data_IF_755863590230
#
_entry.id   IF_755863590230
#
_cell.length_a   1.000
_cell.length_b   1.000
_cell.length_c   1.000
_cell.angle_alpha   90.00
_cell.angle_beta   90.00
_cell.angle_gamma   90.00
#
_symmetry.space_group_name_H-M   'P 1'
#
loop_
_entity.id
_entity.type
_entity.pdbx_description
1 polymer ?
#
# COMPACT_ATOMS: atom_id res chain seq x y z
N UNK A 1 72.61 16.81 66.72
CA UNK A 1 72.05 15.42 67.08
C UNK A 1 70.72 15.92 66.87
N UNK A 2 69.86 15.20 65.67
CA UNK A 2 68.56 15.58 66.26
C UNK A 2 67.95 15.08 64.20
N UNK A 3 67.24 13.73 64.57
CA UNK A 3 66.71 12.54 63.50
C UNK A 3 65.94 13.74 62.89
N UNK A 4 65.60 13.64 61.37
CA UNK A 4 64.48 14.04 61.15
C UNK A 4 63.82 12.96 60.55
N UNK A 5 63.42 12.23 60.95
CA UNK A 5 61.94 11.33 59.61
C UNK A 5 61.25 12.02 58.55
N UNK A 6 61.64 11.52 57.33
CA UNK A 6 60.48 11.78 56.51
C UNK A 6 59.64 11.20 56.51
N UNK A 7 58.01 11.43 56.53
CA UNK A 7 57.27 10.35 56.36
C UNK A 7 56.98 10.50 54.80
N UNK A 8 56.70 9.67 54.29
CA UNK A 8 56.29 9.41 52.52
C UNK A 8 55.17 9.01 52.38
N UNK A 9 53.93 9.80 52.24
CA UNK A 9 52.34 9.55 52.03
C UNK A 9 52.77 8.84 50.40
N UNK A 10 52.27 7.93 50.77
CA UNK A 10 52.20 7.07 48.95
C UNK A 10 50.40 7.34 48.79
N UNK A 11 50.09 8.47 47.56
CA UNK A 11 49.07 8.72 46.85
C UNK A 11 48.60 7.56 45.99
N UNK A 12 47.15 6.72 46.59
CA UNK A 12 47.04 6.00 45.42
C UNK A 12 45.89 6.93 44.44
N UNK A 13 46.40 7.46 43.27
CA UNK A 13 46.00 7.12 42.29
C UNK A 13 44.79 6.68 42.09
N UNK A 14 43.91 6.30 41.93
CA UNK A 14 42.44 5.62 41.31
C UNK A 14 42.26 6.22 39.96
N UNK A 15 43.30 5.61 39.06
CA UNK A 15 42.67 6.10 37.44
C UNK A 15 40.91 5.27 37.23
N UNK A 16 39.94 5.94 37.47
CA UNK A 16 38.84 5.57 36.99
C UNK A 16 39.01 5.69 35.34
N UNK A 17 38.95 4.59 34.59
CA UNK A 17 38.91 4.40 33.32
C UNK A 17 37.62 4.33 32.89
N UNK A 18 36.49 5.57 32.97
CA UNK A 18 35.46 5.47 32.34
C UNK A 18 35.82 4.96 30.78
N UNK A 19 34.87 3.71 30.13
CA UNK A 19 35.13 3.05 29.27
C UNK A 19 33.46 3.43 28.89
N UNK A 20 33.68 4.56 27.63
CA UNK A 20 32.75 5.30 26.89
C UNK A 20 32.22 4.18 25.71
N UNK A 21 31.30 3.20 25.59
CA UNK A 21 31.00 2.37 24.82
C UNK A 21 30.10 3.44 24.24
N UNK A 22 30.67 3.97 23.11
CA UNK A 22 30.41 4.41 22.48
C UNK A 22 29.52 3.10 21.28
N UNK A 23 28.03 3.05 21.53
CA UNK A 23 27.04 2.67 20.63
C UNK A 23 27.26 3.38 19.26
N UNK A 24 28.03 2.58 18.62
CA UNK A 24 28.08 2.56 16.92
C UNK A 24 27.00 2.20 16.40
N UNK A 25 26.11 3.34 16.70
CA UNK A 25 24.80 3.41 15.83
C UNK A 25 24.53 3.19 14.58
N UNK A 26 25.27 2.14 14.03
CA UNK A 26 25.57 2.07 12.79
C UNK A 26 24.28 2.58 12.16
N UNK A 27 24.29 3.50 10.92
CA UNK A 27 23.40 3.88 10.04
C UNK A 27 23.31 2.89 9.02
N UNK A 28 23.37 1.68 8.94
CA UNK A 28 23.05 0.84 7.81
C UNK A 28 22.46 1.46 6.67
N UNK A 29 23.04 2.22 5.77
CA UNK A 29 22.72 2.76 4.81
C UNK A 29 22.29 1.77 4.01
N UNK A 30 20.77 1.31 3.91
CA UNK A 30 20.49 0.36 2.92
C UNK A 30 19.78 0.84 1.87
N UNK A 31 21.00 0.16 0.45
CA UNK A 31 21.05 1.26 -0.45
C UNK A 31 19.68 1.25 -1.23
N UNK A 32 18.59 0.76 -0.55
CA UNK A 32 17.35 0.77 -1.22
C UNK A 32 16.20 0.26 -0.67
N UNK A 33 16.32 -0.09 0.53
CA UNK A 33 14.99 -0.36 1.84
C UNK A 33 15.28 0.65 2.53
N UNK A 34 13.66 0.79 3.00
CA UNK A 34 13.55 1.78 4.46
C UNK A 34 13.59 0.45 5.46
N UNK A 35 14.77 1.12 6.72
CA UNK A 35 14.39 0.45 7.33
C UNK A 35 12.85 0.22 8.19
N UNK A 36 12.84 -0.51 9.41
CA UNK A 36 11.64 -0.46 9.86
C UNK A 36 11.21 0.91 10.95
N UNK A 37 12.02 1.56 10.97
CA UNK A 37 11.77 2.76 12.17
C UNK A 37 11.73 4.10 10.37
N UNK A 38 12.38 4.28 9.80
CA UNK A 38 12.21 5.10 8.55
C UNK A 38 10.78 4.66 7.87
N UNK A 39 10.10 3.79 7.73
CA UNK A 39 9.02 3.25 7.45
C UNK A 39 7.80 4.03 8.36
N UNK A 40 7.98 3.49 9.50
CA UNK A 40 6.99 4.07 10.58
C UNK A 40 7.09 5.40 10.57
N UNK A 41 8.11 6.02 10.43
CA UNK A 41 8.34 7.87 10.32
C UNK A 41 7.62 8.31 9.37
N UNK A 42 8.07 8.18 8.28
CA UNK A 42 7.20 8.30 6.83
C UNK A 42 5.79 7.63 6.76
N UNK A 43 5.13 6.86 7.76
CA UNK A 43 3.86 6.72 7.92
C UNK A 43 3.10 6.75 9.13
N UNK A 44 3.93 7.72 10.13
CA UNK A 44 3.55 7.99 11.51
C UNK A 44 1.95 8.65 11.45
N UNK A 45 1.36 9.40 10.29
CA UNK A 45 -0.05 9.37 10.80
C UNK A 45 -0.87 8.18 10.60
N UNK A 46 -0.62 6.80 10.42
CA UNK A 46 -1.48 5.65 10.03
C UNK A 46 -2.09 5.25 11.79
N UNK A 47 -3.32 5.25 11.60
CA UNK A 47 -4.15 4.99 13.30
C UNK A 47 -3.78 3.61 13.59
N UNK A 48 -3.26 2.55 12.38
CA UNK A 48 -3.09 1.47 13.02
C UNK A 48 -1.85 0.76 13.69
N UNK A 49 -1.96 -0.39 13.94
CA UNK A 49 -0.80 -1.56 14.11
C UNK A 49 -0.02 -1.63 12.80
N UNK A 50 1.01 -2.31 13.74
CA UNK A 50 2.11 -2.42 12.50
C UNK A 50 2.35 -3.91 11.62
N UNK A 51 2.76 -4.41 10.80
CA UNK A 51 3.55 -5.49 10.32
C UNK A 51 5.22 -5.84 10.70
N UNK A 52 5.39 -6.76 11.04
CA UNK A 52 6.83 -7.28 11.72
C UNK A 52 7.70 -6.06 10.85
N UNK A 53 7.47 -6.00 9.51
CA UNK A 53 8.15 -4.91 8.30
C UNK A 53 8.16 -3.82 8.62
N UNK A 54 7.16 -3.29 9.85
CA UNK A 54 6.99 -1.80 9.42
C UNK A 54 5.82 -1.22 8.58
N UNK A 55 5.77 -1.55 7.99
CA UNK A 55 4.22 -0.83 6.97
C UNK A 55 3.18 -1.31 8.10
N UNK A 56 2.14 -0.05 7.76
CA UNK A 56 0.87 -0.07 8.65
C UNK A 56 0.01 -1.62 8.07
N UNK A 57 -0.81 -2.09 9.18
CA UNK A 57 -1.15 -2.70 8.97
C UNK A 57 -2.69 -2.38 9.02
N UNK A 58 -3.20 -1.65 7.85
CA UNK A 58 -4.66 -1.91 7.85
C UNK A 58 -5.89 -3.14 8.35
N UNK A 59 -6.61 -3.41 9.30
CA UNK A 59 -7.36 -4.27 9.79
C UNK A 59 -7.99 -4.90 8.43
N UNK A 60 -7.98 -6.65 8.42
CA UNK A 60 -8.42 -7.23 7.49
C UNK A 60 -10.41 -7.07 7.33
N UNK A 61 -10.45 -6.45 8.50
CA UNK A 61 -11.78 -6.17 8.74
C UNK A 61 -12.45 -5.07 7.16
N UNK A 62 -11.05 -4.27 7.67
CA UNK A 62 -11.24 -2.56 6.32
C UNK A 62 -11.10 -3.10 5.24
N UNK A 63 -10.16 -3.69 4.92
CA UNK A 63 -10.09 -4.41 3.53
C UNK A 63 -11.24 -5.19 2.92
N UNK A 64 -12.09 -6.13 4.04
CA UNK A 64 -13.11 -6.61 3.30
C UNK A 64 -14.26 -5.92 2.98
N UNK A 65 -14.44 -4.89 4.02
CA UNK A 65 -15.74 -3.33 3.90
C UNK A 65 -15.04 -2.49 2.78
N UNK A 66 -13.93 -2.23 2.11
CA UNK A 66 -13.46 -1.64 0.91
C UNK A 66 -14.26 -2.57 -0.73
N UNK A 67 -13.79 -4.01 -0.58
CA UNK A 67 -14.09 -5.23 -1.73
C UNK A 67 -15.28 -4.77 -2.08
N UNK A 68 -16.37 -3.75 -1.40
CA UNK A 68 -17.49 -3.24 -2.90
C UNK A 68 -17.15 -1.96 -3.42
N UNK A 69 -16.19 -1.26 -2.72
CA UNK A 69 -15.96 0.17 -3.45
C UNK A 69 -15.76 0.43 -4.73
N UNK A 70 -16.47 1.16 -5.53
CA UNK A 70 -15.71 2.06 -7.06
C UNK A 70 -15.04 3.16 -6.54
N UNK A 71 -14.07 3.27 -7.69
CA UNK A 71 -13.40 4.32 -7.62
C UNK A 71 -13.80 5.52 -7.26
N UNK A 72 -14.79 5.78 -8.03
CA UNK A 72 -15.39 7.29 -7.41
C UNK A 72 -16.00 8.00 -5.94
N UNK A 73 -16.01 6.63 -5.05
CA UNK A 73 -16.41 6.72 -3.64
C UNK A 73 -15.44 6.74 -3.39
N UNK A 74 -14.20 6.30 -3.42
CA UNK A 74 -13.08 6.70 -2.88
C UNK A 74 -12.39 8.06 -3.12
N UNK A 75 -12.63 8.40 -4.42
CA UNK A 75 -12.58 9.99 -5.04
C UNK A 75 -13.04 10.92 -4.13
N UNK A 76 -14.64 10.95 -3.83
CA UNK A 76 -15.60 11.31 -2.77
C UNK A 76 -14.70 11.51 -1.98
N UNK A 77 -13.88 11.07 -1.28
CA UNK A 77 -13.07 11.59 0.27
C UNK A 77 -11.33 11.97 -0.26
N UNK A 78 -10.52 11.53 -0.83
CA UNK A 78 -9.19 11.86 -0.81
C UNK A 78 -9.21 13.23 -2.12
N UNK A 79 -10.03 13.69 -3.01
CA UNK A 79 -10.30 14.54 -3.86
C UNK A 79 -9.81 15.96 -3.37
N UNK A 80 -10.48 15.94 -2.00
CA UNK A 80 -10.83 17.45 -0.89
C UNK A 80 -9.16 17.82 -0.42
N UNK A 81 -8.62 16.39 -0.14
CA UNK A 81 -7.48 16.15 1.09
C UNK A 81 -6.36 16.78 0.76
N UNK A 82 -5.74 18.31 0.67
CA UNK A 82 -4.75 18.99 0.70
C UNK A 82 -3.40 18.16 0.42
N UNK A 83 -3.00 18.04 -1.02
CA UNK A 83 -1.41 17.13 -1.10
C UNK A 83 -2.02 15.69 -1.05
N UNK A 84 -3.10 15.10 -0.97
CA UNK A 84 -3.74 13.97 -1.22
C UNK A 84 -4.22 13.87 -2.70
N UNK A 85 -4.23 14.61 -3.64
CA UNK A 85 -5.40 15.21 -5.03
C UNK A 85 -4.56 14.43 -5.97
N UNK A 86 -4.12 13.66 -5.81
CA UNK A 86 -3.20 12.63 -7.42
C UNK A 86 -2.36 10.97 -6.47
N UNK A 87 -4.15 10.39 -6.38
CA UNK A 87 -3.71 9.24 -5.75
C UNK A 87 -4.38 8.04 -6.50
N UNK A 88 -4.69 8.73 -7.82
CA UNK A 88 -5.48 7.76 -8.40
C UNK A 88 -4.40 7.52 -9.93
N UNK A 89 -4.16 6.07 -10.56
CA UNK A 89 -3.95 5.44 -11.63
C UNK A 89 -4.58 4.96 -12.47
N UNK A 90 -4.19 5.50 -13.46
CA UNK A 90 -5.52 4.83 -14.60
C UNK A 90 -4.54 4.14 -15.85
N UNK A 91 -5.51 3.44 -16.96
CA UNK A 91 -4.55 3.06 -18.14
C UNK A 91 -3.84 2.08 -18.32
N UNK A 92 -4.69 1.00 -17.16
CA UNK A 92 -4.40 -0.71 -17.03
C UNK A 92 -4.90 -1.04 -18.39
N UNK A 93 -4.62 -2.39 -18.49
CA UNK A 93 -4.88 -3.24 -18.88
C UNK A 93 -5.56 -4.49 -17.75
N UNK A 94 -6.69 -4.73 -17.57
CA UNK A 94 -7.30 -5.03 -15.94
C UNK A 94 -7.54 -6.52 -16.43
N UNK A 95 -6.85 -7.40 -15.78
CA UNK A 95 -7.70 -8.82 -15.67
C UNK A 95 -8.44 -9.36 -14.43
N UNK A 96 -9.35 -9.78 -15.09
CA UNK A 96 -10.89 -10.10 -14.27
C UNK A 96 -11.29 -8.72 -13.95
N UNK A 97 -12.20 -8.02 -14.88
CA UNK A 97 -12.50 -6.29 -14.79
C UNK A 97 -14.00 -6.40 -13.71
N UNK A 98 -14.92 -7.71 -13.50
CA UNK A 98 -15.58 -8.27 -12.61
C UNK A 98 -15.25 -8.54 -11.37
N UNK A 99 -14.08 -8.34 -11.12
CA UNK A 99 -13.04 -8.47 -9.54
C UNK A 99 -12.85 -6.89 -8.99
N UNK A 100 -12.95 -6.75 -7.74
CA UNK A 100 -12.48 -5.50 -6.94
C UNK A 100 -10.92 -5.91 -6.91
N UNK A 101 -9.89 -5.25 -6.68
CA UNK A 101 -8.71 -5.10 -6.45
C UNK A 101 -8.64 -4.93 -5.19
N UNK A 102 -8.63 -5.25 -3.90
CA UNK A 102 -8.44 -4.73 -2.55
C UNK A 102 -7.26 -5.19 -1.85
N UNK A 103 -6.20 -4.68 -1.35
CA UNK A 103 -5.23 -5.10 0.13
C UNK A 103 -4.08 -3.92 0.65
N UNK A 104 -3.29 -4.51 1.22
CA UNK A 104 -2.21 -3.12 1.40
C UNK A 104 -0.94 -3.49 0.43
N UNK A 105 -0.35 -2.37 -0.38
CA UNK A 105 0.80 -2.36 -1.28
C UNK A 105 1.86 -2.79 -0.16
N UNK A 106 1.98 -3.85 -0.83
CA UNK A 106 3.46 -4.78 -1.03
C UNK A 106 4.21 -3.57 -1.83
N UNK A 107 5.13 -3.19 -2.07
CA UNK A 107 6.03 -1.99 -3.01
C UNK A 107 7.08 -2.30 -3.64
N UNK A 108 7.27 -2.87 -4.77
CA UNK A 108 8.47 -2.92 -5.34
C UNK A 108 9.12 -2.01 -6.45
N UNK A 109 10.22 -1.57 -6.78
CA UNK A 109 10.57 -0.73 -7.54
C UNK A 109 12.20 -1.58 -8.36
N UNK A 110 11.86 -1.03 -9.18
CA UNK A 110 13.12 -1.95 -10.43
C UNK A 110 13.66 -0.20 -11.26
N UNK A 111 14.90 -0.67 -11.48
CA UNK A 111 15.12 0.38 -12.44
C UNK A 111 15.56 -0.06 -13.52
N UNK A 112 16.44 1.08 -14.92
CA UNK A 112 16.88 -0.34 -15.51
C UNK A 112 18.54 -0.38 -15.48
N UNK A 113 18.83 -1.87 -15.97
CA UNK A 113 20.13 -2.25 -15.37
C UNK A 113 21.37 -1.12 -15.53
N UNK A 114 22.00 -0.90 -14.40
CA UNK A 114 23.56 -0.56 -14.38
C UNK A 114 24.29 -1.24 -13.59
N UNK A 115 25.16 -1.86 -14.38
CA UNK A 115 25.87 -2.94 -13.56
C UNK A 115 27.13 -2.79 -12.10
N UNK A 116 27.67 -1.41 -12.49
CA UNK A 116 28.49 -0.49 -11.31
C UNK A 116 27.56 -0.42 -9.74
N UNK A 117 26.18 -0.30 -10.10
CA UNK A 117 25.13 -0.02 -9.23
C UNK A 117 24.63 -1.31 -8.37
N UNK A 118 23.99 -1.88 -9.75
CA UNK A 118 23.79 -3.60 -9.57
C UNK A 118 25.06 -4.33 -8.74
N UNK A 119 26.13 -4.39 -8.76
CA UNK A 119 27.19 -5.09 -8.22
C UNK A 119 27.25 -4.69 -6.75
N UNK A 120 26.74 -3.28 -6.54
CA UNK A 120 27.04 -2.97 -5.15
C UNK A 120 25.63 -3.27 -4.31
N UNK A 121 24.63 -2.86 -5.12
CA UNK A 121 23.38 -3.59 -4.90
C UNK A 121 23.22 -5.19 -3.69
N UNK A 122 23.69 -5.94 -4.98
CA UNK A 122 24.10 -6.93 -4.32
C UNK A 122 25.12 -7.81 -3.71
N UNK A 123 25.91 -6.82 -3.59
CA UNK A 123 26.92 -7.14 -2.41
C UNK A 123 26.06 -7.09 -1.07
N UNK A 124 26.01 -5.83 -0.72
CA UNK A 124 24.69 -5.28 -0.03
C UNK A 124 23.40 -6.34 0.59
N UNK A 125 23.00 -6.56 -0.32
CA UNK A 125 21.74 -7.94 -0.02
C UNK A 125 22.48 -8.98 0.39
N UNK A 126 23.10 -9.39 0.10
CA UNK A 126 24.05 -10.49 0.61
C UNK A 126 24.86 -10.32 1.94
N UNK A 127 25.42 -9.32 2.49
CA UNK A 127 25.37 -9.40 3.77
C UNK A 127 24.34 -9.36 4.43
N UNK A 128 23.27 -8.79 3.88
CA UNK A 128 22.17 -8.83 4.50
C UNK A 128 21.47 -10.47 4.48
N UNK A 129 21.88 -11.13 4.41
CA UNK A 129 21.44 -12.59 4.20
C UNK A 129 20.03 -12.69 2.60
N UNK A 130 19.88 -11.85 1.48
CA UNK A 130 19.01 -11.81 0.60
C UNK A 130 19.98 -12.53 -0.57
N UNK A 131 19.40 -13.18 -1.32
CA UNK A 131 20.13 -14.18 -2.31
C UNK A 131 20.05 -12.55 -3.19
N UNK A 132 20.54 -13.54 -4.87
CA UNK A 132 20.49 -12.29 -5.74
C UNK A 132 19.13 -11.81 -5.77
N UNK A 133 19.57 -10.78 -6.19
CA UNK A 133 18.30 -9.28 -6.45
C UNK A 133 17.69 -9.52 -7.36
N UNK A 134 16.63 -10.55 -7.60
CA UNK A 134 15.52 -11.00 -8.61
C UNK A 134 14.16 -10.79 -8.14
N UNK A 135 13.20 -10.78 -9.54
CA UNK A 135 11.94 -10.63 -8.57
C UNK A 135 11.20 -11.67 -7.44
N UNK A 136 11.60 -12.90 -7.61
CA UNK A 136 11.50 -13.84 -6.78
C UNK A 136 11.63 -13.13 -5.29
N UNK A 137 12.90 -12.17 -5.07
CA UNK A 137 13.21 -11.72 -3.56
C UNK A 137 12.47 -10.93 -3.18
N UNK A 138 11.23 -10.59 -3.76
CA UNK A 138 10.36 -9.68 -3.20
C UNK A 138 9.39 -10.53 -3.17
N UNK A 139 8.79 -10.90 -4.46
CA UNK A 139 7.82 -11.97 -4.44
C UNK A 139 7.54 -12.81 -3.57
N UNK A 140 8.87 -13.36 -2.57
CA UNK A 140 8.97 -14.76 -1.88
C UNK A 140 8.21 -13.65 -0.12
N UNK A 141 8.18 -12.59 -0.42
CA UNK A 141 8.69 -11.64 1.31
C UNK A 141 6.87 -10.94 1.49
N UNK A 142 5.52 -11.85 0.46
CA UNK A 142 4.41 -11.30 0.18
C UNK A 142 4.10 -11.90 1.55
N UNK A 143 3.01 -11.37 2.30
CA UNK A 143 1.89 -11.76 3.09
C UNK A 143 0.46 -11.74 2.72
N UNK A 144 -0.04 -12.75 3.84
CA UNK A 144 -1.90 -12.57 3.17
C UNK A 144 -2.36 -11.01 3.50
N UNK A 145 -3.41 -10.64 2.50
CA UNK A 145 -3.78 -9.28 2.44
C UNK A 145 -3.32 -8.15 1.60
N UNK A 146 -1.64 -8.59 1.13
CA UNK A 146 -1.02 -7.72 0.42
C UNK A 146 -1.82 -7.98 -1.22
N UNK A 147 -1.60 -6.78 -1.65
CA UNK A 147 -1.33 -6.40 -3.48
C UNK A 147 0.01 -6.07 -3.69
N UNK A 148 0.72 -7.05 -4.34
CA UNK A 148 1.88 -6.58 -5.03
C UNK A 148 1.48 -5.72 -6.01
N UNK A 149 1.98 -4.37 -5.33
CA UNK A 149 2.73 -3.34 -6.27
C UNK A 149 4.06 -3.11 -6.87
N UNK A 150 4.09 -2.93 -8.35
CA UNK A 150 5.18 -2.88 -8.67
C UNK A 150 5.66 -1.35 -9.93
N UNK A 151 6.47 -1.02 -9.55
CA UNK A 151 7.06 0.06 -10.20
C UNK A 151 8.10 -0.29 -10.99
N UNK A 152 7.78 -0.63 -12.35
CA UNK A 152 8.42 -0.87 -13.99
C UNK A 152 8.79 0.11 -15.00
N UNK A 153 8.87 1.54 -14.36
CA UNK A 153 9.17 2.49 -14.92
C UNK A 153 7.98 2.31 -16.70
N UNK A 154 7.02 1.47 -16.65
CA UNK A 154 6.46 1.22 -17.58
C UNK A 154 6.80 0.27 -19.36
N UNK A 155 7.86 -0.49 -18.51
CA UNK A 155 8.80 -1.16 -19.19
C UNK A 155 7.89 -2.34 -19.83
N UNK A 156 7.55 -2.16 -21.26
CA UNK A 156 7.42 -3.31 -22.05
C UNK A 156 7.83 -4.89 -22.27
N UNK A 157 9.05 -5.26 -23.13
CA UNK A 157 9.62 -5.87 -23.78
C UNK A 157 11.07 -6.11 -22.36
N UNK A 158 11.06 -7.20 -21.81
CA UNK A 158 11.97 -7.88 -21.26
C UNK A 158 11.23 -6.81 -19.57
N UNK A 159 10.37 -6.27 -19.64
CA UNK A 159 9.68 -6.10 -18.56
C UNK A 159 8.44 -6.98 -17.99
N UNK A 160 8.47 -8.21 -18.02
CA UNK A 160 7.50 -8.79 -17.78
C UNK A 160 7.73 -9.61 -16.24
N UNK A 161 7.29 -8.44 -15.16
CA UNK A 161 7.57 -9.11 -13.65
C UNK A 161 7.01 -10.91 -12.87
N UNK A 162 6.02 -11.16 -13.74
CA UNK A 162 5.43 -12.35 -13.45
C UNK A 162 4.88 -13.12 -15.12
N UNK A 163 5.24 -14.14 -14.86
CA UNK A 163 4.22 -15.18 -15.87
C UNK A 163 3.45 -16.24 -14.77
N UNK A 164 2.36 -17.41 -15.81
CA UNK A 164 1.76 -18.21 -14.76
C UNK A 164 1.97 -18.46 -13.40
N UNK A 165 3.15 -19.29 -13.20
CA UNK A 165 3.50 -19.83 -11.99
C UNK A 165 3.95 -18.65 -10.86
N UNK A 166 4.66 -17.91 -11.44
CA UNK A 166 4.77 -16.73 -10.09
C UNK A 166 3.57 -16.06 -10.22
N UNK A 167 2.66 -15.30 -10.40
CA UNK A 167 1.04 -14.87 -10.76
C UNK A 167 0.51 -15.85 -9.78
N UNK A 168 0.40 -17.06 -9.75
CA UNK A 168 0.06 -18.13 -8.94
C UNK A 168 0.59 -18.26 -7.43
N UNK A 169 1.93 -18.06 -7.26
CA UNK A 169 2.47 -18.34 -6.32
C UNK A 169 2.15 -16.83 -4.84
N UNK A 170 1.66 -15.80 -5.71
CA UNK A 170 1.60 -14.44 -5.60
C UNK A 170 0.46 -14.68 -5.39
N UNK A 171 -0.60 -15.10 -5.46
CA UNK A 171 -2.09 -15.56 -5.70
C UNK A 171 -2.51 -16.61 -4.16
N UNK A 172 -1.54 -17.66 -4.13
CA UNK A 172 -1.35 -18.12 -2.95
C UNK A 172 -0.79 -17.30 -1.79
N UNK A 173 0.26 -16.91 -1.74
CA UNK A 173 1.05 -15.78 -0.66
C UNK A 173 0.23 -14.78 -0.36
N UNK A 174 -0.36 -14.00 -1.39
CA UNK A 174 -1.69 -13.27 -0.67
C UNK A 174 -3.02 -13.42 -0.48
N UNK A 175 -3.11 -14.75 -0.16
CA UNK A 175 -4.62 -15.43 -0.11
C UNK A 175 -5.62 -14.06 -0.98
N UNK A 176 -5.31 -14.00 -2.63
CA UNK A 176 -6.04 -13.45 -3.68
C UNK A 176 -5.89 -12.08 -3.34
N UNK A 177 -5.11 -11.06 -2.75
CA UNK A 177 -5.23 -10.12 -2.78
C UNK A 177 -4.59 -9.01 -3.92
N UNK A 178 -4.02 -9.12 -4.71
CA UNK A 178 -3.94 -9.15 -6.20
C UNK A 178 -2.07 -8.49 -6.77
N UNK A 179 -2.31 -7.61 -7.95
CA UNK A 179 -1.28 -7.40 -8.60
C UNK A 179 -1.65 -5.95 -9.17
N UNK A 180 -0.72 -5.10 -9.30
CA UNK A 180 -0.50 -3.42 -9.99
C UNK A 180 0.51 -4.01 -10.50
N UNK A 181 1.18 -3.47 -11.73
CA UNK A 181 2.39 -3.50 -11.93
C UNK A 181 2.62 -2.25 -13.68
N UNK A 182 3.33 -1.55 -13.21
CA UNK A 182 3.37 -0.38 -14.30
C UNK A 182 4.58 -0.80 -14.97
N UNK A 183 4.67 -1.93 -15.45
CA UNK A 183 4.68 -2.49 -16.64
C UNK A 183 4.07 -3.51 -17.28
N UNK A 184 4.64 -4.91 -17.65
CA UNK A 184 4.36 -6.44 -18.36
C UNK A 184 4.31 -7.18 -17.46
N UNK A 185 3.20 -8.10 -17.70
CA UNK A 185 3.38 -9.70 -17.53
C UNK A 185 3.20 -10.25 -18.65
N UNK A 186 3.16 -11.66 -18.37
CA UNK A 186 3.08 -12.75 -19.94
C UNK A 186 2.24 -14.14 -19.44
N UNK A 187 2.16 -14.64 -20.35
CA UNK A 187 1.32 -15.53 -20.15
C UNK A 187 0.10 -15.88 -19.95
N UNK A 188 -0.40 -14.96 -20.67
CA UNK A 188 -2.12 -14.43 -19.69
C UNK A 188 -3.15 -15.36 -20.57
N UNK A 189 -3.13 -16.37 -21.35
CA UNK A 189 -3.88 -17.83 -21.03
C UNK A 189 -3.68 -18.42 -20.01
N UNK A 190 -2.99 -18.54 -19.64
CA UNK A 190 -2.79 -19.68 -18.01
C UNK A 190 -3.27 -18.23 -16.62
N UNK A 191 -2.70 -17.66 -16.83
CA UNK A 191 -3.24 -16.60 -16.07
C UNK A 191 -4.72 -16.21 -15.97
N UNK A 192 -5.05 -16.60 -17.41
CA UNK A 192 -6.66 -15.86 -17.26
C UNK A 192 -7.63 -16.25 -16.19
N UNK A 193 -7.25 -17.67 -16.18
CA UNK A 193 -7.55 -19.16 -15.69
C UNK A 193 -7.67 -19.02 -13.70
N UNK A 194 -6.99 -17.84 -13.30
CA UNK A 194 -6.86 -17.92 -12.25
C UNK A 194 -7.43 -16.94 -11.70
N UNK A 195 -7.74 -16.94 -10.18
CA UNK A 195 -9.00 -16.39 -9.60
C UNK A 195 -8.16 -15.26 -8.69
N UNK A 196 -7.21 -14.29 -9.19
CA UNK A 196 -6.95 -13.37 -8.84
C UNK A 196 -6.76 -11.91 -9.56
N UNK A 197 -7.71 -10.90 -9.09
CA UNK A 197 -7.35 -9.60 -9.91
C UNK A 197 -5.60 -8.79 -10.59
N UNK A 198 -5.95 -8.64 -11.82
CA UNK A 198 -4.55 -7.72 -11.56
C UNK A 198 -4.45 -6.30 -12.76
N UNK A 199 -3.61 -5.34 -13.04
CA UNK A 199 -3.48 -4.46 -13.65
C UNK A 199 -2.22 -4.19 -13.63
N UNK A 200 -2.26 -4.10 -15.31
CA UNK A 200 -1.14 -4.59 -15.74
C UNK A 200 -0.90 -3.29 -17.08
N UNK A 201 0.15 -3.00 -17.91
CA UNK A 201 0.71 -1.65 -18.99
C UNK A 201 0.04 -2.47 -20.18
N UNK A 202 1.52 -3.89 -20.20
CA UNK A 202 1.31 -4.72 -21.32
C UNK A 202 1.20 -5.97 -20.92
N UNK A 203 1.39 -6.87 -22.13
CA UNK A 203 1.68 -8.43 -22.01
C UNK A 203 3.01 -7.96 -22.88
N UNK A 204 4.29 -9.10 -22.75
CA UNK A 204 5.00 -9.26 -23.26
C UNK A 204 5.61 -11.17 -23.06
N UNK A 205 5.89 -11.41 -24.49
CA UNK A 205 6.06 -13.40 -24.25
C UNK A 205 7.73 -13.08 -23.25
N UNK A 206 8.59 -11.80 -23.62
CA UNK A 206 9.81 -11.80 -22.74
C UNK A 206 9.85 -11.96 -21.35
N UNK A 207 10.82 -12.74 -20.39
CA UNK A 207 11.22 -12.65 -19.56
C UNK A 207 11.70 -11.24 -18.97
N UNK A 208 11.49 -11.26 -17.39
CA UNK A 208 12.07 -9.73 -17.05
C UNK A 208 13.86 -9.74 -17.70
N UNK A 209 14.03 -8.89 -17.92
CA UNK A 209 15.43 -8.65 -17.87
C UNK A 209 16.38 -7.48 -18.32
N UNK A 210 17.40 -6.98 -17.76
CA UNK A 210 17.93 -5.54 -18.68
C UNK A 210 17.22 -4.63 -17.74
N UNK A 211 17.06 -5.04 -16.23
CA UNK A 211 16.72 -4.24 -15.12
C UNK A 211 17.90 -4.56 -13.88
N UNK A 212 17.38 -3.93 -12.30
CA UNK A 212 17.93 -4.29 -11.60
C UNK A 212 16.62 -3.72 -10.54
N UNK A 213 16.72 -4.60 -9.30
CA UNK A 213 15.37 -4.81 -8.17
C UNK A 213 16.43 -3.71 -7.52
N UNK A 214 15.79 -2.73 -6.97
CA UNK A 214 16.06 -1.28 -6.27
C UNK A 214 15.72 -0.99 -5.03
N UNK A 215 14.24 -1.22 -5.13
CA UNK A 215 13.74 -1.13 -3.71
C UNK A 215 12.79 -2.11 -3.62
N UNK A 216 13.08 -2.67 -2.27
CA UNK A 216 11.73 -3.53 -1.48
C UNK A 216 10.88 -2.44 -0.20
N UNK A 217 9.34 -2.21 -0.29
CA UNK A 217 9.11 -1.61 0.72
C UNK A 217 9.84 0.06 0.77
N UNK A 218 9.67 0.51 -0.43
CA UNK A 218 9.89 1.73 -0.65
C UNK A 218 9.12 2.69 -1.44
N UNK A 219 9.12 3.65 -1.15
CA UNK A 219 7.86 4.68 -2.17
C UNK A 219 8.07 4.57 -3.41
N UNK A 220 7.29 3.99 -4.10
CA UNK A 220 7.36 4.08 -5.71
C UNK A 220 6.37 4.93 -6.58
N UNK A 221 6.43 4.50 -7.87
CA UNK A 221 5.87 5.61 -8.72
C UNK A 221 4.80 4.83 -9.81
N UNK A 222 3.48 4.71 -9.52
CA UNK A 222 2.57 4.03 -10.61
C UNK A 222 1.51 5.41 -11.14
N UNK A 223 2.17 4.99 -12.70
CA UNK A 223 1.91 6.19 -13.78
C UNK A 223 2.19 7.86 -12.40
N UNK A 224 1.25 8.31 -12.57
CA UNK A 224 1.29 10.04 -12.39
C UNK A 224 1.68 9.63 -10.48
N UNK A 225 1.77 8.33 -9.65
CA UNK A 225 1.01 8.41 -7.79
C UNK A 225 1.91 8.12 -7.43
N UNK A 226 2.14 8.57 -6.35
CA UNK A 226 3.67 8.23 -5.23
C UNK A 226 2.64 7.21 -4.07
N UNK A 227 3.33 5.90 -4.48
CA UNK A 227 2.56 4.61 -3.44
C UNK A 227 3.24 4.37 -2.32
N UNK A 228 3.00 4.47 -1.26
CA UNK A 228 3.80 4.05 -0.21
C UNK A 228 3.32 2.43 0.42
N UNK A 229 4.39 2.00 1.05
CA UNK A 229 4.34 0.83 1.59
C UNK A 229 3.41 0.78 2.40
N UNK A 230 2.56 -0.25 2.39
CA UNK A 230 1.04 -0.21 3.41
C UNK A 230 0.09 0.65 3.07
N UNK A 231 -0.21 2.12 1.81
CA UNK A 231 -1.45 2.09 1.48
C UNK A 231 -2.14 0.81 1.03
N UNK A 232 -3.68 0.89 1.64
CA UNK A 232 -4.65 0.60 1.01
C UNK A 232 -5.20 0.57 -0.28
N UNK A 233 -4.74 -0.03 -1.09
CA UNK A 233 -5.10 -0.44 -2.58
C UNK A 233 -6.33 -0.33 -2.74
N UNK A 234 -7.55 0.30 -3.70
CA UNK A 234 -8.36 -0.37 -4.19
C UNK A 234 -8.87 -0.59 -6.08
N UNK A 235 -8.66 -1.17 -6.61
CA UNK A 235 -9.40 -0.72 -7.57
C UNK A 235 -10.68 -1.73 -8.55
N UNK A 236 -11.02 -0.86 -9.64
CA UNK A 236 -12.11 -1.15 -10.45
C UNK A 236 -11.66 -1.14 -11.49
N UNK A 237 -13.04 -1.39 -12.49
CA UNK A 237 -12.73 -1.16 -14.16
C UNK A 237 -11.80 0.15 -14.44
N UNK A 238 -11.93 1.11 -13.76
CA UNK A 238 -11.85 2.49 -13.96
C UNK A 238 -9.93 2.63 -13.88
N UNK A 239 -9.71 2.29 -12.62
CA UNK A 239 -8.32 2.35 -12.28
C UNK A 239 -8.03 1.71 -11.03
N UNK A 240 -6.78 2.24 -10.57
CA UNK A 240 -6.61 1.90 -9.15
C UNK A 240 -6.36 3.31 -8.26
N UNK A 241 -6.76 3.35 -6.88
CA UNK A 241 -6.53 4.33 -6.12
C UNK A 241 -5.47 3.80 -4.71
N UNK A 242 -4.94 4.51 -4.77
CA UNK A 242 -3.72 4.09 -3.74
C UNK A 242 -4.09 4.87 -1.96
N UNK A 243 -4.75 4.75 -1.14
CA UNK A 243 -5.23 5.68 0.14
C UNK A 243 -4.40 5.43 1.22
N UNK A 244 -3.88 6.69 1.88
CA UNK A 244 -2.91 6.47 2.82
C UNK A 244 -3.65 5.89 4.27
N UNK A 245 -3.02 4.88 4.94
CA UNK A 245 -3.74 4.41 5.81
C UNK A 245 -4.93 5.51 7.04
N UNK A 246 -4.21 6.78 6.80
CA UNK A 246 -4.78 7.90 8.04
C UNK A 246 -6.32 7.63 7.16
N UNK A 247 -6.56 7.79 6.31
CA UNK A 247 -7.80 7.89 5.23
C UNK A 247 -8.73 6.45 5.51
N UNK A 248 -8.43 5.88 5.74
CA UNK A 248 -8.92 4.70 5.10
C UNK A 248 -10.40 4.62 6.10
N UNK A 249 -10.24 5.00 7.00
CA UNK A 249 -11.65 4.60 7.91
C UNK A 249 -11.92 5.71 7.45
N UNK A 250 -12.34 7.00 7.40
CA UNK A 250 -12.62 8.40 6.90
C UNK A 250 -13.88 7.81 5.45
N UNK A 251 -12.81 7.39 4.92
CA UNK A 251 -13.21 6.96 3.35
C UNK A 251 -14.29 5.81 2.96
N UNK A 252 -14.04 5.10 3.99
CA UNK A 252 -15.44 3.64 4.21
C UNK A 252 -16.20 4.25 4.37
N UNK A 253 -16.58 4.97 6.12
CA UNK A 253 -17.52 6.05 6.56
C UNK A 253 -18.13 6.49 5.41
N UNK A 254 -17.67 7.65 4.89
CA UNK A 254 -18.09 8.14 3.70
C UNK A 254 -19.20 7.75 2.55
N UNK A 255 -18.32 6.41 2.18
CA UNK A 255 -18.73 5.54 1.28
C UNK A 255 -19.83 4.91 1.65
N UNK A 256 -20.03 4.50 3.06
CA UNK A 256 -21.33 3.94 3.08
C UNK A 256 -22.35 4.91 2.88
N UNK A 257 -22.17 6.46 3.27
CA UNK A 257 -22.81 7.21 3.05
C UNK A 257 -23.43 7.76 1.57
N UNK A 258 -22.84 7.32 0.70
CA UNK A 258 -22.84 7.32 -0.44
C UNK A 258 -23.55 6.00 -1.20
N UNK A 259 -23.25 4.94 -0.81
CA UNK A 259 -24.16 4.08 -1.05
C UNK A 259 -25.77 4.25 -0.99
N UNK A 260 -25.74 4.55 0.75
CA UNK A 260 -27.43 4.92 0.89
C UNK A 260 -28.11 5.76 0.21
N UNK A 261 -27.12 6.75 0.05
CA UNK A 261 -27.65 7.95 -1.04
C UNK A 261 -27.79 7.58 -1.93
N UNK A 262 -27.54 6.67 -3.04
CA UNK A 262 -27.65 6.27 -3.84
C UNK A 262 -29.10 5.14 -3.74
N UNK A 263 -28.72 4.18 -3.06
CA UNK A 263 -30.27 3.44 -2.84
C UNK A 263 -31.35 4.50 -2.68
N UNK A 264 -31.59 5.49 -1.71
CA UNK A 264 -32.32 6.23 -1.77
C UNK A 264 -32.93 6.92 -3.35
N UNK A 265 -31.96 7.58 -3.52
CA UNK A 265 -32.14 8.29 -4.72
C UNK A 265 -32.91 7.61 -6.16
N UNK A 266 -32.10 6.41 -6.11
CA UNK A 266 -33.05 5.05 -7.07
C UNK A 266 -34.28 5.11 -6.94
N UNK A 267 -34.58 4.51 -5.33
CA UNK A 267 -35.75 4.58 -4.79
C UNK A 267 -36.97 5.89 -5.54
N UNK A 268 -36.15 6.72 -5.08
CA UNK A 268 -37.30 7.94 -5.29
C UNK A 268 -37.43 8.41 -7.13
N UNK A 269 -36.42 7.61 -7.72
CA UNK A 269 -36.90 7.88 -9.29
C UNK A 269 -37.49 6.84 -9.67
N UNK A 270 -37.93 5.08 -9.28
CA UNK A 270 -38.62 4.34 -9.44
C UNK A 270 -40.18 4.68 -8.73
N UNK A 271 -40.40 5.83 -8.42
CA UNK A 271 -41.65 6.47 -7.97
C UNK A 271 -42.08 7.00 -9.14
N UNK A 272 -40.99 7.03 -10.15
CA UNK A 272 -42.14 7.95 -11.33
C UNK A 272 -42.32 9.55 -11.30
N UNK A 273 -42.28 9.98 -10.01
CA UNK A 273 -42.68 11.31 -9.99
C UNK A 273 -41.50 11.91 -9.76
N UNK A 274 -40.40 12.35 -9.39
CA UNK A 274 -39.34 13.31 -9.56
C UNK A 274 -38.86 13.24 -10.84
N UNK A 275 -38.15 14.27 -11.22
CA UNK A 275 -36.67 14.53 -12.26
C UNK A 275 -35.83 14.43 -11.52
N UNK A 276 -34.47 14.34 -12.47
CA UNK A 276 -33.16 14.16 -11.82
C UNK A 276 -32.96 15.70 -10.96
N UNK A 277 -33.11 16.76 -11.64
CA UNK A 277 -32.82 17.87 -11.10
C UNK A 277 -33.31 18.06 -9.67
N UNK A 278 -34.25 17.43 -9.31
CA UNK A 278 -35.31 17.73 -8.16
C UNK A 278 -34.84 16.75 -6.98
N UNK A 279 -34.07 15.57 -7.15
CA UNK A 279 -33.19 14.62 -6.33
C UNK A 279 -31.67 14.38 -6.38
N UNK A 280 -31.39 14.49 -7.48
CA UNK A 280 -30.00 14.23 -8.05
C UNK A 280 -28.63 15.07 -7.07
N UNK A 281 -28.17 14.85 -6.01
CA UNK A 281 -27.11 15.48 -5.19
C UNK A 281 -27.90 15.55 -4.01
N UNK A 282 -28.46 16.48 -3.77
CA UNK A 282 -29.17 17.22 -2.81
C UNK A 282 -30.52 17.61 -2.94
N UNK A 283 -31.91 16.93 -2.09
CA UNK A 283 -32.83 17.30 -2.37
C UNK A 283 -33.75 18.99 -2.12
N UNK A 284 -34.20 19.39 -2.98
CA UNK A 284 -34.64 20.58 -2.86
C UNK A 284 -35.84 20.43 -2.38
N UNK A 285 -36.79 19.92 -2.02
CA UNK A 285 -37.77 20.10 -1.17
C UNK A 285 -37.61 19.79 0.21
N UNK A 286 -37.92 21.27 1.07
CA UNK A 286 -37.44 20.88 2.61
C UNK A 286 -38.06 18.89 3.38
N UNK A 287 -39.24 19.10 3.14
CA UNK A 287 -39.95 17.43 3.53
C UNK A 287 -39.39 16.89 3.10
N UNK A 288 -38.45 16.36 1.88
CA UNK A 288 -37.16 15.69 1.40
C UNK A 288 -36.32 15.30 1.44
N UNK A 289 -35.67 16.91 1.89
CA UNK A 289 -34.61 16.74 2.71
C UNK A 289 -34.54 15.84 3.76
N UNK A 290 -35.36 15.97 4.63
CA UNK A 290 -36.00 15.57 6.20
C UNK A 290 -35.90 14.28 6.31
N UNK A 291 -37.18 13.69 5.12
CA UNK A 291 -37.19 12.66 4.81
C UNK A 291 -35.91 11.39 4.30
N UNK A 292 -35.18 12.04 3.95
CA UNK A 292 -33.90 11.60 3.60
C UNK A 292 -32.53 11.55 4.61
N UNK A 293 -32.47 12.45 5.46
CA UNK A 293 -31.55 12.72 7.12
C UNK A 293 -32.25 11.48 7.82
N UNK A 294 -33.54 11.23 7.56
CA UNK A 294 -34.12 9.96 8.40
C UNK A 294 -33.49 8.70 7.79
N UNK A 295 -34.15 8.44 6.60
CA UNK A 295 -33.84 7.30 6.10
C UNK A 295 -32.19 6.96 6.41
N UNK A 296 -31.48 8.26 5.51
CA UNK A 296 -29.67 7.75 5.62
C UNK A 296 -29.36 7.56 7.35
N UNK A 297 -29.89 8.01 8.83
CA UNK A 297 -29.51 7.60 9.79
C UNK A 297 -29.56 6.31 10.13
N UNK A 298 -31.26 5.97 9.60
CA UNK A 298 -31.65 4.54 9.75
C UNK A 298 -30.95 3.60 8.87
N UNK A 299 -30.46 4.04 7.62
CA UNK A 299 -29.80 2.92 7.19
C UNK A 299 -28.58 2.27 7.61
N UNK A 300 -27.25 3.39 8.14
CA UNK A 300 -26.15 3.21 8.62
C UNK A 300 -26.36 2.93 10.02
N UNK A 301 -27.20 3.04 10.78
CA UNK A 301 -27.35 2.62 12.33
C UNK A 301 -27.46 0.62 11.39
N UNK A 302 -28.41 0.33 10.65
CA UNK A 302 -28.83 -0.98 10.33
C UNK A 302 -27.37 -1.71 9.35
N UNK A 303 -26.64 -0.64 8.99
CA UNK A 303 -25.15 -1.30 8.11
C UNK A 303 -24.02 -1.39 9.55
N UNK A 304 -24.04 -1.02 10.45
CA UNK A 304 -23.16 -0.89 11.41
C UNK A 304 -23.62 -2.18 12.06
N UNK A 305 -25.14 -1.93 12.89
CA UNK A 305 -25.78 -3.18 13.84
C UNK A 305 -25.28 -4.79 12.65
N UNK A 306 -25.45 -4.85 11.46
CA UNK A 306 -24.93 -6.26 10.52
C UNK A 306 -23.46 -6.30 10.41
N UNK A 307 -22.61 -5.38 10.93
CA UNK A 307 -20.88 -5.31 10.90
C UNK A 307 -20.58 -5.47 12.54
N UNK A 308 -21.75 -5.25 13.35
CA UNK A 308 -21.19 -5.91 14.61
C UNK A 308 -20.50 -4.64 15.41
N UNK A 309 -20.36 -3.04 14.95
CA UNK A 309 -19.98 -2.68 15.25
C UNK A 309 -21.13 -1.10 15.89
N UNK A 310 -20.64 -1.08 17.30
CA UNK A 310 -21.36 -0.16 17.86
C UNK A 310 -20.99 1.33 18.00
#
# INVERSE_FOLDING_TARGET
MKLLRRITIAGYGVIVSALVLASSTGVQAQLFTFSKQELIDYTAKSPFDRLPDGRPKVPDSMIERARGLSSEEVWATLHEEKGFVNQYADGFQVLHPGKTLVGRAFTVQFMPLRGDVEAVAEAKAKEHGLGPLMNQTAIDMLQPGDVLVVDLFGKKVDGTIVGDNLFYYVMKATHGGGLVVDGSIRDLEGISQMDMPGYFRSADPTPIGNVMLTGINVPVRIGGVTVMPGDLVVGDREGVYFVPPQFVKEMLDRADEIHVHDEWTRKKFDEGKYKSADIYGSPKDPKMQEEYRQYLKRRLEEIRKQRGEQ
#
